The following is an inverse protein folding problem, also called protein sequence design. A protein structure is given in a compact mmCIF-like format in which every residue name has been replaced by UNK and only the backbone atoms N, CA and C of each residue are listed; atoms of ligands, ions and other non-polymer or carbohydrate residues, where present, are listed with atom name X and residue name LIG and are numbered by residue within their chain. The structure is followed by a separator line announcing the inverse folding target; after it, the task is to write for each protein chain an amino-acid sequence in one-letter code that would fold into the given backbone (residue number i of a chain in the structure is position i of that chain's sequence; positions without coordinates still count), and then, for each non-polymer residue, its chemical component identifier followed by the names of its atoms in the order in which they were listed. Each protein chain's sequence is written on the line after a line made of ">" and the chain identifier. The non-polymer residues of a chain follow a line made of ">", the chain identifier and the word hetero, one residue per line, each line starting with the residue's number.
data_IF_511110946861
#
_entry.id   IF_511110946861
#
_cell.length_a   1.000
_cell.length_b   1.000
_cell.length_c   1.000
_cell.angle_alpha   90.00
_cell.angle_beta   90.00
_cell.angle_gamma   90.00
#
_symmetry.space_group_name_H-M   'P 1'
#
loop_
_entity.id
_entity.type
_entity.pdbx_description
1 polymer ?
#
# COMPACT_ATOMS: atom_id res chain seq x y z
N UNK A 1 -13.00 9.15 -1.13
CA UNK A 1 -12.30 8.27 -0.60
C UNK A 1 -11.93 8.24 0.53
N UNK A 2 -11.92 7.85 1.71
CA UNK A 2 -11.98 7.70 2.96
C UNK A 2 -10.49 7.07 3.35
N UNK A 3 -9.56 7.89 3.50
CA UNK A 3 -8.25 6.74 4.16
C UNK A 3 -8.02 6.40 5.68
N UNK A 4 -7.53 5.21 6.38
CA UNK A 4 -7.50 5.45 7.55
C UNK A 4 -9.00 5.46 8.88
N UNK A 5 -9.58 4.75 7.31
CA UNK A 5 -11.14 4.54 7.89
C UNK A 5 -11.49 3.34 9.31
N UNK A 6 -10.44 2.48 9.59
CA UNK A 6 -10.32 2.19 10.86
C UNK A 6 -10.83 2.81 12.36
N UNK A 7 -9.90 4.02 12.15
CA UNK A 7 -9.44 5.11 12.99
C UNK A 7 -11.24 5.95 13.10
N UNK A 8 -12.23 5.67 12.52
CA UNK A 8 -13.31 6.27 12.52
C UNK A 8 -14.55 5.90 13.39
N UNK A 9 -14.92 6.52 14.03
CA UNK A 9 -15.96 6.02 15.14
C UNK A 9 -17.21 5.69 14.68
N UNK A 10 -17.59 4.91 15.14
CA UNK A 10 -19.25 4.32 14.36
C UNK A 10 -20.05 5.97 13.96
N UNK A 11 -20.42 6.89 14.23
CA UNK A 11 -20.96 8.09 14.29
C UNK A 11 -20.81 8.36 12.58
N UNK A 12 -19.27 8.78 12.76
CA UNK A 12 -18.39 9.06 11.55
C UNK A 12 -18.85 7.98 10.07
N UNK A 13 -19.27 6.40 10.51
CA UNK A 13 -18.87 5.73 9.42
C UNK A 13 -20.90 6.19 9.11
N UNK A 14 -21.42 6.17 10.12
CA UNK A 14 -23.22 6.41 9.66
C UNK A 14 -23.11 7.56 9.13
N UNK A 15 -22.95 8.39 9.12
CA UNK A 15 -22.70 9.57 8.74
C UNK A 15 -22.38 9.36 6.65
N UNK A 16 -21.37 8.69 6.34
CA UNK A 16 -20.66 8.75 5.37
C UNK A 16 -21.79 7.55 5.26
N UNK A 17 -22.32 6.46 5.40
CA UNK A 17 -23.65 5.78 4.76
C UNK A 17 -24.20 6.80 4.18
N UNK A 18 -25.06 8.04 5.69
CA UNK A 18 -26.34 8.65 4.90
C UNK A 18 -25.79 9.57 3.30
N UNK A 19 -24.85 9.72 3.70
CA UNK A 19 -23.88 10.84 2.70
C UNK A 19 -24.21 10.02 1.41
N UNK A 20 -23.62 8.69 1.48
CA UNK A 20 -24.05 7.56 0.16
C UNK A 20 -25.42 7.58 -0.41
N UNK A 21 -26.21 7.10 0.65
CA UNK A 21 -27.58 6.94 0.38
C UNK A 21 -28.27 8.32 -0.05
N UNK A 22 -27.80 9.24 0.46
CA UNK A 22 -28.74 10.60 -0.10
C UNK A 22 -27.98 11.05 -1.38
N UNK A 23 -26.93 11.32 -1.84
CA UNK A 23 -26.32 11.35 -2.75
C UNK A 23 -25.96 10.53 -4.11
N UNK A 24 -26.06 9.41 -3.66
CA UNK A 24 -25.82 8.39 -4.71
C UNK A 24 -24.66 8.22 -5.30
N UNK A 25 -23.74 8.47 -4.57
CA UNK A 25 -22.37 8.63 -4.52
C UNK A 25 -21.28 7.27 -4.54
N UNK A 26 -20.59 6.65 -5.18
CA UNK A 26 -19.76 5.79 -4.43
C UNK A 26 -19.03 6.17 -3.30
N UNK A 27 -19.02 5.65 -2.54
CA UNK A 27 -17.90 5.69 -1.23
C UNK A 27 -16.54 4.63 -0.96
N UNK A 28 -15.71 4.61 -0.81
CA UNK A 28 -14.47 3.85 -0.68
C UNK A 28 -14.07 4.22 0.42
N UNK A 29 -14.18 3.13 1.73
CA UNK A 29 -13.29 3.52 2.92
C UNK A 29 -12.08 2.56 2.58
N UNK A 30 -10.45 2.88 2.72
CA UNK A 30 -9.75 2.53 2.99
C UNK A 30 -8.85 2.70 4.23
N UNK A 31 -7.94 1.12 5.01
CA UNK A 31 -7.82 0.77 6.09
C UNK A 31 -6.97 -0.05 6.68
N UNK A 32 -6.48 -0.12 7.10
CA UNK A 32 -6.04 -1.61 8.26
C UNK A 32 -7.41 -2.92 7.97
N UNK A 33 -7.29 -4.15 8.19
CA UNK A 33 -7.92 -5.43 7.89
C UNK A 33 -9.07 -4.97 9.03
N UNK A 34 -8.51 -4.47 10.53
CA UNK A 34 -9.49 -4.54 11.12
C UNK A 34 -10.64 -3.37 10.75
N UNK A 35 -10.74 -2.59 9.93
CA UNK A 35 -12.01 -2.15 8.78
C UNK A 35 -13.21 -3.10 8.96
N UNK A 36 -13.16 -4.20 8.52
CA UNK A 36 -14.25 -4.83 7.95
C UNK A 36 -15.06 -5.35 9.20
N UNK A 37 -14.37 -5.66 10.56
CA UNK A 37 -14.75 -6.08 12.09
C UNK A 37 -15.34 -4.83 12.39
N UNK A 38 -14.89 -3.89 11.84
CA UNK A 38 -15.48 -2.24 12.48
C UNK A 38 -17.22 -1.96 12.05
N UNK A 39 -16.66 -2.14 10.68
CA UNK A 39 -17.98 -2.35 9.65
C UNK A 39 -19.16 -3.33 10.01
N UNK A 40 -19.14 -4.65 10.43
CA UNK A 40 -19.56 -5.54 11.10
C UNK A 40 -20.27 -5.26 12.40
N UNK A 41 -19.33 -4.72 13.22
CA UNK A 41 -19.26 -4.41 14.67
C UNK A 41 -18.95 -5.88 15.14
N UNK A 42 -18.98 -5.84 16.93
CA UNK A 42 -17.78 -7.25 17.47
C UNK A 42 -19.51 -8.33 17.60
N UNK A 43 -20.39 -8.09 17.23
CA UNK A 43 -21.71 -9.13 17.30
C UNK A 43 -22.60 -8.60 16.10
N UNK A 44 -22.33 -7.98 15.02
CA UNK A 44 -23.45 -7.95 14.16
C UNK A 44 -23.94 -6.60 14.44
N UNK A 45 -23.81 -5.64 15.31
CA UNK A 45 -24.63 -4.44 15.64
C UNK A 45 -24.43 -3.70 14.65
N UNK A 46 -23.74 -3.57 13.61
CA UNK A 46 -23.88 -2.33 12.70
C UNK A 46 -24.65 -3.48 11.20
N UNK A 47 -25.42 -3.91 11.18
CA UNK A 47 -26.14 -4.56 10.35
C UNK A 47 -25.80 -4.03 8.97
N UNK A 48 -27.25 -2.90 9.44
CA UNK A 48 -27.40 -1.86 8.54
C UNK A 48 -26.35 -0.84 7.62
N UNK A 49 -25.13 -0.81 8.49
CA UNK A 49 -23.88 -0.29 7.78
C UNK A 49 -23.35 -1.55 6.81
N UNK A 50 -22.77 -2.32 7.51
CA UNK A 50 -22.56 -3.68 6.69
C UNK A 50 -23.26 -4.07 5.20
N UNK A 51 -25.00 -3.45 5.64
CA UNK A 51 -25.53 -4.01 4.40
C UNK A 51 -25.15 -3.12 3.06
N UNK A 52 -24.91 -1.93 3.39
CA UNK A 52 -24.52 -1.20 2.37
C UNK A 52 -23.24 -1.91 1.55
N UNK A 53 -21.94 -1.82 2.33
CA UNK A 53 -20.83 -2.55 1.61
C UNK A 53 -21.19 -3.47 0.21
N UNK A 54 -21.11 -3.10 -1.03
CA UNK A 54 -21.16 -4.23 -1.65
C UNK A 54 -20.01 -4.77 -2.33
N UNK A 55 -18.68 -4.41 -1.73
CA UNK A 55 -16.86 -5.07 -2.27
C UNK A 55 -16.46 -4.73 -0.91
N UNK A 56 -15.37 -5.92 -0.69
CA UNK A 56 -14.56 -6.22 -0.01
C UNK A 56 -13.30 -6.54 -0.27
N UNK A 57 -12.38 -5.55 -0.86
CA UNK A 57 -10.74 -6.00 -1.21
C UNK A 57 -10.15 -6.10 -0.60
N UNK A 58 -9.47 -7.30 0.05
CA UNK A 58 -8.12 -7.20 0.88
C UNK A 58 -6.67 -7.54 -0.12
N UNK A 59 -6.17 -6.22 -0.17
CA UNK A 59 -5.03 -6.73 -0.53
C UNK A 59 -3.78 -7.27 -0.17
N UNK A 60 -3.63 -7.45 0.84
CA UNK A 60 -3.19 -8.78 2.07
C UNK A 60 -2.00 -7.65 2.06
N UNK A 61 -0.79 -8.65 2.80
CA UNK A 61 0.33 -8.08 3.66
C UNK A 61 1.90 -8.01 2.55
N UNK A 62 1.46 -8.43 1.49
CA UNK A 62 2.83 -8.48 0.40
C UNK A 62 1.72 -8.46 -1.26
N UNK A 63 2.42 -7.30 -2.13
CA UNK A 63 2.52 -7.29 -3.46
C UNK A 63 3.17 -8.56 -3.95
N UNK A 64 2.63 -9.23 -5.00
CA UNK A 64 2.73 -9.56 -5.80
C UNK A 64 4.38 -9.32 -6.61
N UNK A 65 5.63 -10.38 -6.96
CA UNK A 65 6.56 -9.85 -7.44
C UNK A 65 6.80 -9.53 -9.09
N UNK A 66 5.87 -9.26 -9.62
CA UNK A 66 5.50 -8.79 -10.77
C UNK A 66 4.97 -7.49 -10.37
N UNK A 67 4.08 -7.02 -9.65
CA UNK A 67 3.50 -5.84 -9.56
C UNK A 67 4.56 -4.62 -8.89
N UNK A 68 5.58 -5.86 -7.68
CA UNK A 68 6.43 -4.76 -7.66
C UNK A 68 7.81 -4.44 -8.46
N UNK A 69 7.99 -4.90 -9.30
CA UNK A 69 9.27 -5.36 -10.31
C UNK A 69 8.29 -4.14 -11.35
N UNK A 70 7.21 -3.91 -12.44
CA UNK A 70 6.45 -3.13 -12.80
C UNK A 70 6.44 -1.53 -12.19
N UNK A 71 6.12 -1.28 -10.55
CA UNK A 71 6.27 -0.40 -9.92
C UNK A 71 7.81 -0.31 -10.06
N UNK A 72 8.77 -1.07 -9.59
CA UNK A 72 10.28 -0.16 -9.72
C UNK A 72 11.13 0.23 -10.88
N UNK A 73 10.69 -0.27 -11.78
CA UNK A 73 10.69 -0.05 -13.30
C UNK A 73 10.45 1.29 -13.98
N UNK A 74 8.86 1.65 -13.25
CA UNK A 74 8.33 2.85 -13.20
C UNK A 74 8.88 4.23 -12.26
N UNK A 75 9.06 4.37 -11.41
CA UNK A 75 10.16 4.82 -10.50
C UNK A 75 11.61 5.06 -10.71
N UNK A 76 11.90 3.88 -11.22
CA UNK A 76 13.29 3.57 -11.86
C UNK A 76 14.10 2.78 -12.98
N UNK A 77 14.38 3.16 -13.63
CA UNK A 77 14.94 2.90 -15.04
C UNK A 77 15.87 1.95 -15.21
N UNK A 78 16.67 2.01 -14.18
CA UNK A 78 18.02 0.79 -14.13
C UNK A 78 17.24 -0.68 -13.49
N UNK A 79 16.28 -0.41 -13.07
CA UNK A 79 14.86 -1.61 -12.51
C UNK A 79 14.84 -2.12 -14.16
N UNK A 80 14.86 -2.02 -15.08
CA UNK A 80 15.01 -2.69 -16.13
C UNK A 80 15.57 -4.11 -16.22
N UNK A 81 16.31 -3.84 -15.69
CA UNK A 81 17.68 -5.01 -14.90
C UNK A 81 17.31 -5.93 -14.17
N UNK A 82 16.85 -7.12 -14.54
CA UNK A 82 16.49 -8.24 -13.88
C UNK A 82 16.87 -8.44 -12.74
N UNK A 83 18.33 -7.98 -12.38
CA UNK A 83 19.14 -8.47 -10.89
C UNK A 83 18.98 -7.13 -10.07
N UNK A 84 19.12 -5.89 -10.49
CA UNK A 84 17.99 -4.56 -9.89
C UNK A 84 16.94 -5.01 -9.38
N UNK A 85 16.15 -5.32 -10.09
CA UNK A 85 14.70 -5.77 -10.10
C UNK A 85 14.48 -6.75 -8.81
N UNK A 86 15.29 -7.99 -8.76
CA UNK A 86 15.09 -8.99 -7.88
C UNK A 86 15.36 -8.65 -6.59
N UNK A 87 16.56 -8.13 -6.68
CA UNK A 87 17.18 -7.37 -5.42
C UNK A 87 15.96 -6.15 -4.78
N UNK A 88 15.73 -5.31 -5.41
CA UNK A 88 14.40 -4.47 -4.93
C UNK A 88 13.42 -5.57 -4.44
N UNK A 89 12.96 -6.18 -5.09
CA UNK A 89 11.58 -7.38 -4.29
C UNK A 89 11.80 -7.79 -3.33
N UNK A 90 13.48 -8.53 -3.43
CA UNK A 90 13.68 -9.37 -2.31
C UNK A 90 14.13 -8.22 -0.84
N UNK A 91 15.06 -7.17 -1.12
CA UNK A 91 15.05 -5.92 -0.31
C UNK A 91 13.36 -5.46 0.36
N UNK A 92 12.53 -5.45 -0.67
CA UNK A 92 11.20 -5.04 -0.08
C UNK A 92 10.27 -6.03 0.61
N UNK A 93 10.72 -7.27 0.29
CA UNK A 93 9.72 -8.25 1.22
C UNK A 93 8.10 -7.90 0.53
N UNK A 94 8.00 -7.11 -1.06
CA UNK A 94 6.75 -7.00 -1.50
C UNK A 94 5.95 -5.93 -0.41
N UNK A 95 6.33 -5.35 0.16
CA UNK A 95 5.91 -3.68 0.60
C UNK A 95 6.84 -2.40 -0.48
N UNK A 96 5.53 -2.05 -0.63
CA UNK A 96 5.51 -0.85 -1.37
C UNK A 96 5.65 0.29 -0.74
N UNK A 97 5.57 0.81 0.57
CA UNK A 97 6.33 1.47 1.20
C UNK A 97 7.44 1.36 1.17
N UNK A 98 8.08 0.18 1.57
CA UNK A 98 9.71 0.48 1.54
C UNK A 98 10.06 -0.05 0.52
N UNK A 99 9.69 -0.28 -0.72
CA UNK A 99 10.22 -0.21 -2.24
C UNK A 99 10.96 1.40 -2.54
N UNK A 100 9.47 1.73 -1.99
CA UNK A 100 9.58 3.07 -2.07
C UNK A 100 10.70 4.06 -1.65
N UNK A 101 11.16 3.71 -0.38
CA UNK A 101 12.38 4.37 0.28
C UNK A 101 13.58 3.52 0.07
N UNK A 102 13.52 2.07 -0.54
CA UNK A 102 14.72 1.66 -1.19
C UNK A 102 14.91 2.33 -2.44
N UNK A 103 13.71 2.29 -3.37
CA UNK A 103 14.37 3.31 -4.81
C UNK A 103 14.90 4.35 -4.48
N UNK A 104 14.11 5.20 -3.62
CA UNK A 104 14.30 6.75 -3.27
C UNK A 104 15.83 7.26 -3.05
N UNK A 105 16.51 5.90 -2.21
CA UNK A 105 17.86 6.21 -1.18
C UNK A 105 18.89 5.37 -2.33
N UNK A 106 18.55 4.70 -3.75
CA UNK A 106 19.56 4.04 -4.20
C UNK A 106 19.68 4.97 -5.51
N UNK A 107 18.68 5.52 -5.83
CA UNK A 107 18.88 6.73 -7.05
C UNK A 107 19.87 7.77 -6.83
N UNK A 108 18.90 8.44 -5.22
CA UNK A 108 19.76 9.24 -4.64
C UNK A 108 21.20 9.58 -4.60
N UNK A 109 22.05 8.09 -4.39
CA UNK A 109 23.01 7.82 -4.28
C UNK A 109 23.24 7.51 -5.27
N UNK A 110 23.30 7.32 -6.17
CA UNK A 110 23.54 7.07 -8.22
C UNK A 110 24.26 8.49 -8.45
N UNK A 111 23.12 9.13 -7.98
CA UNK A 111 23.41 10.55 -8.61
C UNK A 111 24.32 11.38 -7.95
N UNK A 112 24.32 11.05 -6.36
CA UNK A 112 25.78 11.49 -6.05
C UNK A 112 27.23 11.20 -6.44
N UNK A 113 27.08 9.79 -6.83
CA UNK A 113 28.20 8.94 -7.50
C UNK A 113 28.44 8.84 -8.82
N UNK A 114 27.66 9.08 -9.44
CA UNK A 114 27.26 9.31 -10.90
C UNK A 114 28.07 7.64 -11.47
N UNK A 115 27.47 6.57 -10.38
CA UNK A 115 27.54 5.47 -11.32
C UNK A 115 25.73 5.22 -11.45
N UNK A 116 25.67 4.05 -12.34
CA UNK A 116 23.93 3.29 -12.84
C UNK A 116 24.10 2.47 -11.20
N UNK A 117 22.56 2.38 -10.97
CA UNK A 117 21.83 1.73 -10.20
C UNK A 117 22.35 -0.27 -10.55
N UNK A 118 22.97 -0.59 -9.28
CA UNK A 118 23.64 -2.09 -9.25
C UNK A 118 23.09 -2.98 -7.93
N UNK A 119 22.63 -4.17 -8.01
CA UNK A 119 22.04 -4.75 -7.12
C UNK A 119 22.93 -4.83 -5.87
N UNK A 120 23.80 -4.58 -5.75
CA UNK A 120 25.11 -4.40 -4.82
C UNK A 120 24.65 -2.85 -3.95
N UNK A 121 24.13 -1.72 -4.66
CA UNK A 121 23.78 -0.84 -4.16
C UNK A 121 22.44 -0.97 -3.59
N UNK A 122 21.43 -1.76 -4.12
CA UNK A 122 20.47 -2.00 -3.57
C UNK A 122 20.21 -2.68 -1.84
N UNK A 123 21.04 -4.12 -2.46
CA UNK A 123 21.48 -4.69 -1.11
C UNK A 123 22.06 -3.98 0.29
N UNK A 124 23.00 -3.29 0.27
CA UNK A 124 23.56 -2.39 0.95
C UNK A 124 22.87 -1.01 1.42
N UNK A 125 22.03 -0.59 0.78
CA UNK A 125 21.03 0.34 0.75
C UNK A 125 19.60 -0.40 2.05
N UNK A 126 19.34 -1.86 1.85
CA UNK A 126 18.59 -2.65 2.50
C UNK A 126 19.06 -2.63 3.95
N UNK A 127 20.03 -2.82 4.28
CA UNK A 127 20.55 -3.19 5.47
C UNK A 127 20.72 -1.80 6.13
N UNK A 128 20.92 -0.63 5.25
CA UNK A 128 20.51 0.64 5.85
C UNK A 128 18.96 1.15 6.29
N UNK A 129 18.06 0.48 5.93
CA UNK A 129 16.60 1.01 6.12
C UNK A 129 16.27 -0.04 7.21
N UNK A 130 15.59 0.95 8.38
CA UNK A 130 14.94 0.44 9.60
C UNK A 130 13.45 -0.50 9.35
N UNK A 131 13.68 -1.30 9.91
CA UNK A 131 12.41 -2.27 9.52
C UNK A 131 10.84 -1.67 10.08
#
# INVERSE_FOLDING_TARGET
>A
MVDEAENLPYRALETLRRIHDKAGIGVVLAGMPRLIINLKGKRGEYQQLFSRVGLALNIGESLPQADISDIAISMLPDAENPDVSEALFRASNGNARRLFKLVRGVSRHSDISGHAVSAGAVRKFAEMLIN
#
